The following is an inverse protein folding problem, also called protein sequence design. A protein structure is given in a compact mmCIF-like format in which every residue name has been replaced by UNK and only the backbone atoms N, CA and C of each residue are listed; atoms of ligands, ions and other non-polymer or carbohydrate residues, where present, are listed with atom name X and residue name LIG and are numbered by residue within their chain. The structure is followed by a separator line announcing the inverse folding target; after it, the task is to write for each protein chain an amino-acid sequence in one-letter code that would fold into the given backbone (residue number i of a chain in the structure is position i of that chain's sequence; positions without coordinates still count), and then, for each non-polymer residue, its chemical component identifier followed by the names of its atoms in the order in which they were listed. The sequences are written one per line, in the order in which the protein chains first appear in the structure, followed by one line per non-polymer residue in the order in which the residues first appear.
data_IF_182439568570
#
_entry.id   IF_182439568570
#
_cell.length_a   1.000
_cell.length_b   1.000
_cell.length_c   1.000
_cell.angle_alpha   90.00
_cell.angle_beta   90.00
_cell.angle_gamma   90.00
#
_symmetry.space_group_name_H-M   'P 1'
#
loop_
_entity.id
_entity.type
_entity.pdbx_description
1 polymer ?
#
# COMPACT_ATOMS: atom_id res chain seq x y z
N UNK A 1 -2.67 -0.33 -53.44
CA UNK A 1 -1.62 -0.37 -52.75
C UNK A 1 -1.58 0.14 -51.38
N UNK A 2 -2.44 0.14 -50.27
CA UNK A 2 -2.97 -1.03 -49.39
C UNK A 2 -4.16 0.19 -48.51
N UNK A 3 -5.10 0.64 -48.49
CA UNK A 3 -5.67 1.47 -47.44
C UNK A 3 -5.92 0.40 -46.36
N UNK A 4 -6.01 -1.10 -46.32
CA UNK A 4 -5.91 -1.33 -45.53
C UNK A 4 -4.63 -1.47 -44.36
N UNK A 5 -3.72 -1.03 -44.53
CA UNK A 5 -2.38 -0.93 -43.98
C UNK A 5 -2.73 0.22 -43.23
N UNK A 6 -3.37 1.58 -43.29
CA UNK A 6 -3.74 2.55 -42.68
C UNK A 6 -4.66 1.92 -41.77
N UNK A 7 -5.73 1.73 -42.11
CA UNK A 7 -6.90 0.98 -41.64
C UNK A 7 -6.47 0.35 -40.21
N UNK A 8 -5.20 -0.60 -40.51
CA UNK A 8 -5.12 -1.82 -39.46
C UNK A 8 -3.87 -1.08 -38.23
N UNK A 9 -2.71 0.02 -38.87
CA UNK A 9 -2.59 1.27 -37.68
C UNK A 9 -3.53 1.93 -36.92
N UNK A 10 -4.42 2.09 -37.52
CA UNK A 10 -5.51 2.95 -36.35
C UNK A 10 -6.11 1.66 -35.96
N UNK A 11 -6.71 0.92 -36.25
CA UNK A 11 -6.94 -0.20 -35.31
C UNK A 11 -6.25 -0.85 -33.95
N UNK A 12 -4.82 -0.49 -34.47
CA UNK A 12 -3.83 -0.83 -33.45
C UNK A 12 -4.05 0.64 -32.48
N UNK A 13 -3.58 1.21 -33.09
CA UNK A 13 -3.69 2.78 -31.69
C UNK A 13 -5.08 2.59 -31.41
N UNK A 14 -6.39 2.70 -31.91
CA UNK A 14 -7.48 2.68 -30.73
C UNK A 14 -7.11 1.27 -29.96
N UNK A 15 -7.10 0.27 -30.14
CA UNK A 15 -7.05 -0.78 -29.82
C UNK A 15 -5.88 -0.24 -28.21
N UNK A 16 -4.64 0.19 -28.16
CA UNK A 16 -3.44 0.46 -27.76
C UNK A 16 -4.07 1.74 -26.66
N UNK A 17 -4.76 2.25 -27.44
CA UNK A 17 -5.28 3.54 -26.26
C UNK A 17 -6.66 3.11 -25.36
N UNK A 18 -7.18 1.56 -25.58
CA UNK A 18 -8.60 1.00 -25.07
C UNK A 18 -7.98 0.48 -24.01
N UNK A 19 -6.90 -0.26 -24.17
CA UNK A 19 -6.33 -0.74 -23.03
C UNK A 19 -6.29 0.05 -21.92
N UNK A 20 -6.73 -0.49 -21.00
CA UNK A 20 -7.11 0.74 -19.66
C UNK A 20 -4.92 0.05 -19.19
N UNK A 21 -4.63 1.25 -19.39
CA UNK A 21 -3.12 1.48 -18.39
C UNK A 21 -3.10 1.41 -17.24
N UNK A 22 -4.41 0.93 -16.27
CA UNK A 22 -4.52 0.50 -15.37
C UNK A 22 -2.91 -0.74 -14.76
N UNK A 23 -2.05 -0.38 -15.20
CA UNK A 23 -1.17 -0.95 -14.01
C UNK A 23 0.19 -0.18 -13.16
N UNK A 24 -0.06 1.12 -13.16
CA UNK A 24 0.76 2.14 -12.47
C UNK A 24 -0.01 3.10 -11.68
N UNK A 25 -0.74 2.11 -10.82
CA UNK A 25 -0.96 3.44 -9.42
C UNK A 25 -1.63 2.56 -8.10
N UNK A 26 -1.59 0.83 -8.36
CA UNK A 26 -1.58 -0.15 -6.65
C UNK A 26 -0.71 0.40 -6.02
N UNK A 27 0.60 1.32 -6.49
CA UNK A 27 2.01 1.09 -5.38
C UNK A 27 1.86 2.16 -4.85
N UNK A 28 2.24 1.83 -3.52
CA UNK A 28 2.06 2.74 -2.38
C UNK A 28 3.77 3.33 -2.66
N UNK A 29 3.68 4.98 -2.52
CA UNK A 29 4.58 5.65 -3.09
C UNK A 29 5.72 5.57 -1.81
N UNK A 30 6.94 5.83 -1.82
CA UNK A 30 8.06 5.66 -1.51
C UNK A 30 8.25 6.41 -0.31
N UNK A 31 7.60 7.68 -0.29
CA UNK A 31 7.47 8.76 0.94
C UNK A 31 5.79 7.91 2.27
N UNK A 32 5.20 7.26 1.60
CA UNK A 32 4.34 6.77 2.39
C UNK A 32 4.69 5.53 2.93
N UNK A 33 6.00 4.70 2.53
CA UNK A 33 6.15 3.30 3.20
C UNK A 33 7.32 3.55 4.11
N UNK A 34 8.12 5.02 4.03
CA UNK A 34 9.11 5.91 4.51
C UNK A 34 8.10 6.51 6.26
N UNK A 35 7.19 7.11 5.85
CA UNK A 35 5.99 7.25 6.96
C UNK A 35 5.53 6.02 7.38
N UNK A 36 5.26 4.99 7.01
CA UNK A 36 4.56 3.73 7.84
C UNK A 36 6.10 3.47 8.79
N UNK A 37 7.11 2.98 8.02
CA UNK A 37 7.99 2.62 8.63
C UNK A 37 8.90 3.66 10.25
N UNK A 38 8.69 5.07 10.15
CA UNK A 38 8.30 5.88 11.02
C UNK A 38 7.40 5.68 11.91
N UNK A 39 6.11 5.42 11.49
CA UNK A 39 5.00 4.96 12.52
C UNK A 39 5.38 3.64 12.96
N UNK A 40 5.21 2.79 12.58
CA UNK A 40 6.41 1.49 13.13
C UNK A 40 7.30 1.78 14.41
N UNK A 41 8.25 3.22 14.17
CA UNK A 41 9.25 3.10 15.39
C UNK A 41 8.45 3.64 16.34
N UNK A 42 7.30 4.09 16.31
CA UNK A 42 6.16 4.95 17.51
C UNK A 42 5.99 4.35 18.73
N UNK A 43 6.29 2.56 18.41
CA UNK A 43 5.01 1.45 18.89
C UNK A 43 6.81 0.65 19.85
N UNK A 44 6.21 -0.29 20.72
CA UNK A 44 7.32 -0.95 21.34
C UNK A 44 6.01 -2.45 20.89
N UNK A 45 6.44 -3.08 20.48
CA UNK A 45 5.77 -4.29 20.73
C UNK A 45 6.16 -5.36 21.81
N UNK A 46 4.58 -5.78 22.94
CA UNK A 46 4.71 -7.00 23.73
C UNK A 46 4.29 -8.53 22.89
N UNK A 47 5.38 -9.21 23.35
CA UNK A 47 5.12 -10.19 22.68
C UNK A 47 4.80 -11.47 23.93
N UNK A 48 4.54 -10.75 24.87
CA UNK A 48 4.21 -11.99 26.11
C UNK A 48 2.77 -12.61 25.92
N UNK A 49 1.91 -12.03 24.83
CA UNK A 49 0.66 -12.53 25.08
C UNK A 49 0.45 -13.67 23.92
N UNK A 50 -0.66 -14.55 24.20
CA UNK A 50 -0.65 -15.25 23.43
C UNK A 50 -1.37 -14.82 21.66
N UNK A 51 -2.05 -13.89 21.98
CA UNK A 51 -2.66 -13.18 20.95
C UNK A 51 -2.08 -11.89 20.39
N UNK A 52 -0.19 -11.81 20.86
CA UNK A 52 0.91 -11.46 20.32
C UNK A 52 2.27 -12.31 19.54
N UNK A 53 1.90 -13.43 18.99
CA UNK A 53 2.94 -13.73 18.73
C UNK A 53 3.31 -13.49 17.11
N UNK A 54 2.57 -12.97 16.17
CA UNK A 54 2.45 -11.74 15.07
C UNK A 54 2.16 -10.56 14.78
N UNK A 55 3.13 -10.05 15.57
CA UNK A 55 2.80 -8.40 15.40
C UNK A 55 3.02 -7.82 13.75
N UNK A 56 1.56 -7.64 13.19
CA UNK A 56 1.81 -7.53 11.79
C UNK A 56 3.20 -6.62 11.19
N UNK A 57 3.50 -5.40 11.87
CA UNK A 57 4.48 -4.29 11.68
C UNK A 57 5.39 -5.30 11.25
N UNK A 58 5.55 -6.88 12.05
CA UNK A 58 7.02 -7.65 11.53
C UNK A 58 7.13 -7.16 10.16
N UNK A 59 5.99 -7.58 9.05
CA UNK A 59 6.65 -7.63 7.72
C UNK A 59 6.96 -6.80 7.16
N UNK A 60 6.97 -5.34 7.93
CA UNK A 60 7.22 -4.55 6.72
C UNK A 60 8.76 -4.12 7.20
N UNK A 61 8.91 -3.59 5.65
CA UNK A 61 10.45 -3.51 5.09
C UNK A 61 10.75 -3.25 4.41
N UNK A 62 11.74 -2.07 3.92
CA UNK A 62 12.19 -1.44 2.71
C UNK A 62 13.05 -2.08 2.01
N UNK A 63 14.00 -3.35 2.83
CA UNK A 63 14.58 -4.18 1.85
C UNK A 63 14.41 -5.01 1.26
N UNK A 64 12.92 -4.96 0.75
CA UNK A 64 12.34 -5.93 -0.25
C UNK A 64 11.68 -5.20 -1.20
N UNK A 65 11.93 -5.84 -2.60
CA UNK A 65 11.50 -5.19 -3.84
C UNK A 65 9.17 -5.26 -3.84
N UNK A 66 8.93 -5.06 -2.42
CA UNK A 66 7.88 -5.12 -1.92
C UNK A 66 7.16 -3.59 -1.79
N UNK A 67 5.67 -3.86 -2.84
CA UNK A 67 5.19 -2.30 -2.43
C UNK A 67 4.61 -2.96 -0.76
N UNK A 68 4.65 -1.45 -0.06
CA UNK A 68 4.05 -1.42 1.36
C UNK A 68 2.28 -1.80 1.36
N UNK A 69 1.71 -1.89 0.35
CA UNK A 69 0.35 -2.70 0.29
C UNK A 69 0.27 -4.22 0.50
N UNK A 70 1.44 -4.73 -0.02
CA UNK A 70 2.16 -6.29 0.22
C UNK A 70 2.58 -6.58 2.08
N UNK A 71 2.76 -5.14 2.69
CA UNK A 71 3.13 -5.45 4.37
C UNK A 71 1.41 -5.60 5.02
N UNK A 72 1.55 -6.90 5.74
CA UNK A 72 0.61 -7.58 7.11
C UNK A 72 -0.34 -6.39 7.46
N UNK A 73 -1.22 -6.09 7.73
CA UNK A 73 -1.91 -4.98 8.51
C UNK A 73 -2.11 -3.58 7.17
N UNK A 74 -1.74 -3.55 6.41
CA UNK A 74 -1.77 -2.39 5.45
C UNK A 74 -2.79 -2.77 3.83
N UNK A 75 -3.49 -2.39 3.64
CA UNK A 75 -4.62 -2.12 3.09
C UNK A 75 -4.83 -1.28 1.84
N UNK A 76 -4.70 -1.03 0.53
CA UNK A 76 -4.42 -0.33 -0.37
C UNK A 76 -5.74 -0.54 -0.93
N UNK A 77 -6.58 0.93 -1.41
CA UNK A 77 -7.55 0.81 -2.65
C UNK A 77 -7.06 0.59 -3.79
N UNK A 78 -7.39 -0.72 -4.10
CA UNK A 78 -6.93 -0.95 -5.58
C UNK A 78 -7.62 -0.78 -6.55
N UNK A 79 -9.11 -0.02 -6.39
CA UNK A 79 -10.32 0.19 -7.24
C UNK A 79 -10.08 1.87 -7.25
N UNK A 80 -9.71 2.95 -6.67
CA UNK A 80 -9.08 4.16 -6.87
C UNK A 80 -8.04 4.64 -6.34
N UNK A 81 -6.87 4.06 -6.06
CA UNK A 81 -5.29 4.70 -5.61
C UNK A 81 -5.42 5.76 -4.20
N UNK A 82 -6.67 5.73 -3.79
CA UNK A 82 -6.80 7.09 -3.19
C UNK A 82 -6.41 6.47 -1.36
N UNK A 83 -6.59 5.51 -0.70
CA UNK A 83 -7.31 5.58 0.42
C UNK A 83 -6.08 3.97 1.34
N UNK A 84 -4.97 4.47 2.15
CA UNK A 84 -4.90 3.52 2.55
C UNK A 84 -5.04 3.21 4.02
N UNK A 85 -5.52 1.65 4.23
CA UNK A 85 -5.86 1.25 5.66
C UNK A 85 -5.12 0.68 6.80
N UNK A 86 -5.10 1.04 8.15
CA UNK A 86 -3.91 0.26 8.52
C UNK A 86 -4.89 -0.90 9.60
N UNK A 87 -4.28 -1.77 9.72
CA UNK A 87 -5.21 -2.90 10.66
C UNK A 87 -3.67 -3.43 10.82
N UNK A 88 -4.08 -2.98 12.60
CA UNK A 88 -2.58 -3.52 13.39
C UNK A 88 -3.41 -4.20 14.48
N UNK A 89 -4.75 -4.90 14.23
CA UNK A 89 -5.10 -5.34 15.41
C UNK A 89 -4.36 -7.12 15.36
N UNK A 90 -4.46 -7.04 17.04
CA UNK A 90 -3.03 -8.38 17.68
C UNK A 90 -1.94 -8.33 17.17
N UNK A 91 -1.67 -6.64 17.69
CA UNK A 91 -0.07 -6.80 17.10
C UNK A 91 0.41 -5.99 18.46
N UNK A 92 -0.60 -6.49 19.46
CA UNK A 92 0.40 -5.56 20.82
C UNK A 92 1.17 -4.87 20.86
N UNK A 93 0.72 -3.38 20.03
CA UNK A 93 1.45 -2.33 20.02
C UNK A 93 1.39 -1.58 21.33
N UNK A 94 2.25 -1.00 22.17
CA UNK A 94 2.38 -0.26 23.03
C UNK A 94 3.41 1.02 22.75
N UNK A 95 2.62 1.90 23.70
CA UNK A 95 3.00 3.19 23.17
C UNK A 95 2.06 4.70 22.71
N UNK A 96 2.55 5.65 22.18
CA UNK A 96 1.69 6.57 22.00
C UNK A 96 1.93 6.81 19.88
N UNK A 97 0.96 6.38 20.00
CA UNK A 97 0.44 7.22 18.34
C UNK A 97 1.55 8.47 18.06
N UNK A 98 1.92 8.18 17.24
CA UNK A 98 2.81 9.17 16.60
C UNK A 98 2.31 10.36 15.71
N UNK A 99 2.61 12.09 16.03
CA UNK A 99 1.86 12.40 15.09
C UNK A 99 2.13 12.42 13.04
N UNK A 100 3.53 11.37 13.19
CA UNK A 100 4.02 11.78 11.69
C UNK A 100 2.82 10.26 11.31
N UNK A 101 1.63 9.72 11.56
CA UNK A 101 0.72 9.20 10.90
C UNK A 101 -0.10 10.33 10.09
N UNK A 102 -0.17 11.84 10.04
CA UNK A 102 -1.04 12.68 9.51
C UNK A 102 -0.27 13.08 8.51
N UNK A 103 0.91 12.58 8.26
CA UNK A 103 1.65 12.10 6.85
C UNK A 103 1.44 11.10 5.82
N UNK A 104 0.57 10.39 6.16
CA UNK A 104 -0.73 9.73 5.34
C UNK A 104 -1.40 9.99 5.01
N UNK A 105 -1.39 11.01 4.26
CA UNK A 105 -2.34 11.85 3.60
C UNK A 105 -3.57 10.98 2.90
N UNK A 106 -3.33 9.86 2.56
CA UNK A 106 -4.36 8.54 2.01
C UNK A 106 -4.60 7.66 2.88
N UNK A 107 -4.35 7.87 4.56
CA UNK A 107 -4.77 6.85 5.45
C UNK A 107 -6.58 7.04 5.52
N UNK A 108 -7.17 6.17 5.66
CA UNK A 108 -8.74 6.24 5.70
C UNK A 108 -9.45 5.16 7.07
N UNK A 109 -8.79 4.31 7.19
CA UNK A 109 -9.20 3.81 8.93
C UNK A 109 -7.71 3.60 9.54
N UNK A 110 -8.03 3.60 10.36
CA UNK A 110 -6.69 3.06 11.73
C UNK A 110 -7.44 2.33 12.53
N UNK A 111 -7.26 0.84 12.88
CA UNK A 111 -7.52 -0.17 13.89
C UNK A 111 -5.97 -0.21 14.34
N UNK A 112 -5.88 -0.44 16.42
CA UNK A 112 -4.71 -0.48 17.16
C UNK A 112 -5.14 -1.59 18.29
N UNK A 113 -6.16 -2.45 17.35
CA UNK A 113 -7.13 -2.58 18.80
C UNK A 113 -6.10 -4.31 19.21
#
# INVERSE_FOLDING_TARGET
MAPSIFFLFCTQIVFLILLPTSFADSLCRPDESSTLMEFKQSFRINRTGWRCDYPKVGSWSLDGHGDCCSWDGVKCDEATGHGTGLDLDGSCLFGKVSSDILRLSRLVSLDLS
#
